data_IF_979908553072
#
_entry.id   IF_979908553072
#
_cell.length_a   1.000
_cell.length_b   1.000
_cell.length_c   1.000
_cell.angle_alpha   90.00
_cell.angle_beta   90.00
_cell.angle_gamma   90.00
#
_symmetry.space_group_name_H-M   'P 1'
#
loop_
_entity.id
_entity.type
_entity.pdbx_description
1 polymer ?
#
# COMPACT_ATOMS: atom_id res chain seq x y z
N UNK A 1 0.11 -20.87 -8.39
CA UNK A 1 0.58 -20.66 -9.75
C UNK A 1 0.25 -20.32 -10.46
N UNK A 2 -1.18 -21.07 -11.84
CA UNK A 2 -1.53 -21.02 -12.67
C UNK A 2 -2.64 -19.59 -12.66
N UNK A 3 -3.64 -19.51 -11.49
CA UNK A 3 -4.26 -18.05 -11.85
C UNK A 3 -3.78 -16.58 -11.69
N UNK A 4 -2.55 -16.30 -11.53
CA UNK A 4 -1.39 -15.36 -11.60
C UNK A 4 -0.93 -14.89 -13.04
N UNK A 5 -0.45 -16.14 -13.87
CA UNK A 5 -0.27 -16.43 -14.96
C UNK A 5 -1.39 -15.99 -15.87
N UNK A 6 -2.56 -16.34 -15.53
CA UNK A 6 -3.57 -15.62 -15.97
C UNK A 6 -4.11 -14.68 -15.88
N UNK A 7 -3.67 -14.54 -14.46
CA UNK A 7 -4.37 -12.48 -13.93
C UNK A 7 -2.97 -11.78 -14.54
N UNK A 8 -1.82 -12.03 -14.93
CA UNK A 8 -1.17 -11.76 -15.08
C UNK A 8 -0.81 -11.58 -16.73
N UNK A 9 -1.21 -12.36 -17.40
CA UNK A 9 -1.13 -12.67 -19.13
C UNK A 9 -2.63 -11.92 -19.36
N UNK A 10 -3.85 -12.06 -18.67
CA UNK A 10 -4.84 -11.55 -19.08
C UNK A 10 -5.16 -10.00 -19.04
N UNK A 11 -4.55 -9.10 -18.17
CA UNK A 11 -4.01 -7.81 -17.94
C UNK A 11 -2.92 -7.08 -18.86
N UNK A 12 -2.50 -7.89 -19.25
CA UNK A 12 -1.09 -7.26 -20.25
C UNK A 12 -1.73 -8.02 -21.68
N UNK A 13 -2.61 -8.66 -21.66
CA UNK A 13 -3.34 -9.31 -23.11
C UNK A 13 -4.16 -7.91 -23.53
N UNK A 14 -5.21 -7.08 -22.41
CA UNK A 14 -6.27 -6.58 -22.66
C UNK A 14 -5.52 -5.37 -22.65
N UNK A 15 -4.43 -4.75 -22.39
CA UNK A 15 -3.57 -3.25 -22.62
C UNK A 15 -3.07 -3.77 -24.03
N UNK A 16 -2.79 -4.70 -24.62
CA UNK A 16 -2.27 -4.80 -25.78
C UNK A 16 -3.51 -4.61 -26.53
N UNK A 17 -4.35 -5.46 -26.17
CA UNK A 17 -5.51 -5.74 -27.09
C UNK A 17 -5.66 -4.06 -27.47
N UNK A 18 -6.14 -3.35 -26.87
CA UNK A 18 -6.57 -1.80 -27.25
C UNK A 18 -5.36 -1.56 -27.73
N UNK A 19 -3.91 -1.77 -28.33
CA UNK A 19 -3.07 -1.09 -28.95
C UNK A 19 -3.27 -1.57 -30.46
N UNK A 20 -3.72 -3.32 -30.32
CA UNK A 20 -3.99 -4.20 -31.67
C UNK A 20 -5.20 -3.32 -31.94
N UNK A 21 -6.40 -3.08 -31.48
CA UNK A 21 -7.34 -2.52 -32.15
C UNK A 21 -7.06 -0.71 -32.20
N UNK A 22 -6.20 0.00 -32.14
CA UNK A 22 -6.03 1.29 -32.57
C UNK A 22 -4.97 1.32 -33.76
N UNK A 23 -4.64 -0.26 -34.03
CA UNK A 23 -3.64 -0.24 -35.25
C UNK A 23 -1.87 0.30 -34.54
N UNK A 24 -1.67 0.32 -33.41
CA UNK A 24 -0.29 0.48 -33.00
C UNK A 24 0.08 0.20 -31.38
N UNK A 25 0.22 -1.21 -31.53
CA UNK A 25 0.60 -1.61 -30.02
C UNK A 25 2.10 -1.50 -29.54
N UNK A 26 2.87 -0.52 -30.07
CA UNK A 26 4.15 -0.02 -29.84
C UNK A 26 4.04 1.09 -29.60
N UNK A 27 2.94 2.18 -29.75
CA UNK A 27 2.68 3.08 -28.81
C UNK A 27 2.39 3.20 -27.60
N UNK A 28 2.39 1.97 -27.27
CA UNK A 28 1.79 1.74 -25.68
C UNK A 28 3.12 1.52 -25.29
N UNK A 29 4.43 0.71 -25.61
CA UNK A 29 5.55 1.52 -25.08
C UNK A 29 6.77 2.07 -25.02
N UNK A 30 6.59 3.08 -24.11
CA UNK A 30 7.74 4.29 -23.72
C UNK A 30 8.54 3.68 -22.98
N UNK A 31 9.33 3.69 -22.83
CA UNK A 31 10.88 3.04 -22.22
C UNK A 31 10.79 4.08 -21.37
N UNK A 32 11.53 5.17 -21.53
CA UNK A 32 11.55 6.85 -20.91
C UNK A 32 10.32 6.69 -19.56
N UNK A 33 9.47 6.79 -20.30
CA UNK A 33 8.11 7.23 -19.01
C UNK A 33 7.55 5.89 -18.35
N UNK A 34 8.22 4.80 -19.05
CA UNK A 34 8.44 3.65 -17.73
C UNK A 34 9.07 3.56 -16.56
N UNK A 35 10.39 4.22 -17.25
CA UNK A 35 11.68 4.70 -16.31
C UNK A 35 11.33 5.57 -15.08
N UNK A 36 10.81 6.67 -15.71
CA UNK A 36 10.46 7.50 -14.35
C UNK A 36 9.75 6.77 -13.53
N UNK A 37 8.09 6.53 -14.16
CA UNK A 37 7.78 5.83 -13.08
C UNK A 37 8.14 5.06 -11.89
N UNK A 38 9.01 4.02 -12.61
CA UNK A 38 9.47 2.83 -12.06
C UNK A 38 10.71 3.84 -10.57
N UNK A 39 11.80 4.83 -11.45
CA UNK A 39 12.25 5.97 -10.42
C UNK A 39 11.84 6.11 -9.53
N UNK A 40 10.94 6.77 -9.46
CA UNK A 40 10.37 7.81 -8.59
C UNK A 40 9.32 6.69 -7.67
N UNK A 41 8.53 5.58 -8.17
CA UNK A 41 8.63 4.54 -7.35
C UNK A 41 9.25 3.98 -6.36
N UNK A 42 10.57 3.54 -7.03
CA UNK A 42 11.92 3.09 -5.97
C UNK A 42 12.32 4.08 -5.05
N UNK A 43 12.16 5.30 -5.30
CA UNK A 43 12.32 6.56 -4.18
C UNK A 43 11.45 6.24 -3.26
N UNK A 44 10.31 6.78 -3.19
CA UNK A 44 9.24 6.30 -2.53
C UNK A 44 9.16 5.32 -1.45
N UNK A 45 9.27 4.46 -2.22
CA UNK A 45 9.20 2.90 -1.57
C UNK A 45 10.60 3.08 -0.57
N UNK A 46 11.60 3.59 -1.18
CA UNK A 46 12.94 3.58 0.18
C UNK A 46 12.22 4.46 1.18
N UNK A 47 12.13 5.77 0.70
CA UNK A 47 11.65 6.96 2.13
C UNK A 47 10.89 6.26 2.87
N UNK A 48 10.21 5.24 2.24
CA UNK A 48 8.64 4.72 3.21
C UNK A 48 9.21 3.66 3.89
N UNK A 49 10.15 2.90 3.52
CA UNK A 49 10.67 2.07 4.13
C UNK A 49 12.00 1.99 5.36
N UNK A 50 12.05 3.43 5.46
CA UNK A 50 12.93 4.29 7.05
C UNK A 50 11.70 4.54 7.79
N UNK A 51 10.46 4.42 7.48
CA UNK A 51 9.49 4.51 8.59
C UNK A 51 8.64 3.59 8.86
N UNK A 52 8.59 2.19 8.42
CA UNK A 52 7.63 1.02 8.24
C UNK A 52 8.53 0.10 8.01
N UNK A 53 7.65 -0.98 8.34
CA UNK A 53 8.22 -2.27 8.72
C UNK A 53 7.73 -3.13 7.41
N UNK A 54 9.51 -3.42 6.89
CA UNK A 54 10.04 -3.96 5.56
C UNK A 54 8.96 -5.41 4.94
N UNK A 55 8.04 -5.51 5.39
CA UNK A 55 6.72 -6.75 5.26
C UNK A 55 5.84 -6.14 3.96
N UNK A 56 5.72 -4.68 4.15
CA UNK A 56 5.23 -4.16 2.82
C UNK A 56 5.47 -3.52 2.05
N UNK A 57 6.46 -4.01 1.52
CA UNK A 57 7.78 -3.20 0.24
C UNK A 57 6.61 -3.26 -1.03
N UNK A 58 5.82 -4.61 -1.36
CA UNK A 58 5.71 -4.35 -3.02
C UNK A 58 4.08 -3.87 -2.61
N UNK A 59 3.46 -3.42 -1.02
CA UNK A 59 2.53 -3.19 -1.01
C UNK A 59 2.82 -1.21 -1.46
N UNK A 60 3.71 -1.02 -0.88
CA UNK A 60 4.09 0.07 -0.78
C UNK A 60 5.06 0.93 -2.43
N UNK A 61 5.64 -0.40 -3.05
CA UNK A 61 6.02 0.15 -3.95
C UNK A 61 4.94 0.24 -4.78
N UNK A 62 3.45 -0.46 -4.80
CA UNK A 62 2.79 -0.26 -5.92
C UNK A 62 1.68 1.17 -5.76
N UNK A 63 1.53 1.39 -4.15
CA UNK A 63 1.13 2.65 -4.01
C UNK A 63 2.14 3.41 -4.70
N UNK A 64 3.11 3.92 -4.72
CA UNK A 64 4.01 5.21 -5.17
C UNK A 64 3.99 4.87 -6.26
N UNK A 65 3.57 3.75 -6.96
CA UNK A 65 3.61 3.70 -8.67
C UNK A 65 2.45 4.18 -8.79
N UNK A 66 1.57 4.19 -8.68
CA UNK A 66 0.13 4.73 -9.11
C UNK A 66 0.69 6.49 -8.77
N UNK A 67 1.19 7.22 -7.18
CA UNK A 67 1.56 8.15 -7.47
C UNK A 67 2.45 8.93 -8.18
N UNK A 68 3.64 8.46 -8.50
CA UNK A 68 4.78 8.79 -9.80
C UNK A 68 4.01 8.62 -11.02
N UNK A 69 3.07 7.80 -11.11
CA UNK A 69 2.29 8.14 -12.23
C UNK A 69 1.55 9.09 -12.83
N UNK A 70 0.95 9.66 -11.72
CA UNK A 70 0.04 11.09 -11.78
C UNK A 70 1.21 11.88 -11.84
N UNK A 71 2.08 12.18 -11.11
CA UNK A 71 3.43 12.93 -10.73
C UNK A 71 4.01 13.38 -12.40
N UNK A 72 4.26 12.47 -12.99
CA UNK A 72 5.11 12.31 -14.06
C UNK A 72 3.97 12.52 -15.26
N UNK A 73 2.24 12.63 -14.95
CA UNK A 73 1.52 12.85 -16.28
C UNK A 73 1.35 14.56 -15.76
N UNK A 74 1.37 14.83 -14.30
CA UNK A 74 1.08 16.34 -14.31
C UNK A 74 2.46 16.96 -14.79
N UNK A 75 4.07 16.54 -14.74
CA UNK A 75 5.22 16.83 -15.48
C UNK A 75 4.53 17.35 -16.81
N UNK A 76 4.30 16.28 -17.70
CA UNK A 76 4.38 15.85 -18.97
C UNK A 76 2.91 16.99 -19.29
N UNK A 77 2.05 17.67 -18.67
CA UNK A 77 0.85 18.10 -18.59
C UNK A 77 1.50 19.45 -18.94
N UNK A 78 2.58 19.83 -17.78
CA UNK A 78 2.92 21.43 -17.65
C UNK A 78 3.82 21.44 -18.76
N UNK A 79 4.50 20.78 -19.26
CA UNK A 79 4.98 21.15 -20.33
C UNK A 79 4.55 21.15 -21.36
N UNK A 80 3.09 20.30 -22.10
CA UNK A 80 3.24 20.35 -23.26
C UNK A 80 1.96 21.73 -23.43
N UNK A 81 1.56 21.88 -22.02
CA UNK A 81 0.68 23.80 -21.89
C UNK A 81 1.75 24.64 -21.79
N UNK A 82 3.04 24.53 -21.54
CA UNK A 82 3.88 25.65 -21.43
C UNK A 82 4.32 25.52 -23.17
N UNK A 83 4.51 24.60 -23.62
CA UNK A 83 5.20 24.41 -25.36
C UNK A 83 3.86 24.69 -26.03
N UNK A 84 2.51 24.82 -25.63
CA UNK A 84 1.82 25.00 -26.61
C UNK A 84 1.41 26.31 -27.83
N UNK A 85 2.22 26.06 -28.87
CA UNK A 85 1.64 27.23 -29.83
C UNK A 85 -0.41 26.51 -30.42
N UNK A 86 -0.97 27.47 -30.30
CA UNK A 86 -2.49 27.34 -30.80
C UNK A 86 -2.79 27.23 -32.14
N UNK A 87 -1.48 27.73 -33.08
CA UNK A 87 -1.41 27.52 -34.74
C UNK A 87 -1.38 26.31 -35.05
N UNK A 88 -0.42 25.46 -34.24
CA UNK A 88 -0.27 24.00 -34.98
C UNK A 88 -0.08 23.14 -33.74
N UNK A 89 -1.65 22.15 -33.72
CA UNK A 89 -1.77 21.07 -33.11
C UNK A 89 -1.47 19.78 -33.02
N UNK A 90 -0.43 19.48 -34.40
CA UNK A 90 -0.17 18.72 -35.03
C UNK A 90 0.69 17.63 -33.83
N UNK A 91 1.57 18.39 -32.80
CA UNK A 91 2.54 17.66 -32.03
C UNK A 91 1.64 17.10 -30.59
N UNK A 92 0.37 17.78 -30.36
CA UNK A 92 -0.20 17.68 -29.42
C UNK A 92 -1.00 16.14 -28.67
N UNK A 93 -1.49 15.45 -29.97
CA UNK A 93 -1.87 14.19 -29.84
C UNK A 93 -0.88 13.15 -29.32
N UNK A 94 0.73 13.56 -29.92
CA UNK A 94 1.68 12.44 -29.32
C UNK A 94 2.17 12.71 -27.96
N UNK A 95 2.62 14.11 -27.90
CA UNK A 95 2.35 14.35 -26.82
C UNK A 95 2.05 14.21 -25.34
N UNK A 96 0.55 14.22 -25.79
CA UNK A 96 -0.74 13.82 -24.62
C UNK A 96 -0.71 11.96 -24.69
N UNK A 97 -0.47 11.68 -25.36
CA UNK A 97 -0.50 10.17 -25.56
C UNK A 97 0.64 9.24 -24.57
N UNK A 98 1.91 10.19 -25.16
CA UNK A 98 3.33 9.57 -23.39
C UNK A 98 3.00 10.42 -22.54
N UNK A 99 2.32 11.41 -21.76
CA UNK A 99 2.28 11.53 -20.91
C UNK A 99 0.87 10.70 -20.11
N UNK A 100 -0.23 10.04 -20.66
CA UNK A 100 -1.33 9.51 -20.19
C UNK A 100 -0.61 7.92 -20.20
N UNK A 101 0.14 7.77 -20.72
CA UNK A 101 1.17 5.96 -20.87
C UNK A 101 1.92 6.38 -18.66
N UNK A 102 2.11 7.59 -18.36
CA UNK A 102 2.69 7.70 -17.13
C UNK A 102 1.40 7.02 -15.89
N UNK A 103 0.38 7.27 -15.63
CA UNK A 103 -0.57 7.07 -14.71
C UNK A 103 -1.00 5.15 -15.41
N UNK A 104 -1.10 5.02 -16.75
CA UNK A 104 -1.34 3.81 -16.83
C UNK A 104 -0.13 3.06 -16.86
N UNK A 105 1.05 3.07 -16.56
CA UNK A 105 2.17 2.39 -15.97
C UNK A 105 2.20 2.70 -14.67
N UNK A 106 1.91 3.55 -14.09
CA UNK A 106 1.94 2.86 -12.70
C UNK A 106 0.25 2.28 -12.04
N UNK A 107 -0.63 2.56 -12.65
CA UNK A 107 -1.84 1.33 -11.59
C UNK A 107 -1.67 -0.39 -12.57
N UNK A 108 -0.38 -0.23 -13.81
CA UNK A 108 -0.40 -1.64 -14.29
C UNK A 108 0.62 -2.12 -13.20
N UNK A 109 1.74 -1.87 -12.89
CA UNK A 109 2.49 -1.43 -11.83
C UNK A 109 1.82 -2.23 -10.38
N UNK A 110 0.82 -1.40 -9.69
CA UNK A 110 0.30 -1.41 -9.06
C UNK A 110 -0.56 -2.82 -8.66
N UNK A 111 -1.00 -3.05 -10.09
CA UNK A 111 -1.84 -4.66 -9.76
C UNK A 111 -0.77 -5.62 -10.21
N UNK A 112 -0.12 -5.52 -10.90
CA UNK A 112 1.28 -6.59 -10.83
C UNK A 112 2.02 -6.58 -9.22
N UNK A 113 2.20 -5.79 -8.95
CA UNK A 113 2.37 -6.02 -7.13
C UNK A 113 1.10 -6.65 -5.89
N UNK A 114 -0.05 -5.98 -6.20
CA UNK A 114 -1.14 -6.75 -5.88
C UNK A 114 -1.02 -8.29 -5.83
N UNK A 115 -0.72 -8.70 -7.11
CA UNK A 115 -0.99 -9.67 -8.00
C UNK A 115 0.09 -10.69 -7.02
N UNK A 116 1.52 -10.25 -7.06
CA UNK A 116 2.56 -10.97 -6.45
C UNK A 116 2.58 -10.60 -4.64
N UNK A 117 2.10 -10.17 -4.23
CA UNK A 117 1.92 -10.31 -2.69
C UNK A 117 1.04 -11.21 -2.26
N UNK A 118 -0.15 -11.04 -2.78
CA UNK A 118 -1.33 -12.52 -2.87
C UNK A 118 -0.45 -13.81 -2.84
N UNK A 119 0.49 -13.71 -3.85
CA UNK A 119 1.26 -14.91 -4.24
C UNK A 119 2.29 -15.06 -3.17
N UNK A 120 2.97 -14.26 -2.28
CA UNK A 120 3.92 -14.20 -1.47
C UNK A 120 3.21 -14.73 -0.22
N UNK A 121 2.04 -14.24 0.24
CA UNK A 121 1.23 -14.79 1.38
C UNK A 121 0.83 -16.34 1.23
N UNK A 122 0.48 -17.00 0.04
CA UNK A 122 -0.25 -18.00 -0.47
C UNK A 122 1.50 -18.79 -0.46
N UNK A 123 2.42 -18.82 -0.78
CA UNK A 123 3.69 -19.22 -0.47
C UNK A 123 4.38 -19.44 0.88
N UNK A 124 3.58 -18.59 2.43
CA UNK A 124 4.04 -18.63 3.68
C UNK A 124 3.01 -19.44 4.10
N UNK A 125 2.65 -20.87 3.77
CA UNK A 125 1.57 -21.31 5.14
C UNK A 125 2.19 -21.95 6.27
N UNK A 126 3.52 -21.96 6.15
CA UNK A 126 4.09 -22.90 7.58
C UNK A 126 4.04 -21.94 8.31
N UNK A 127 4.31 -20.52 8.54
CA UNK A 127 5.20 -19.41 9.65
C UNK A 127 3.73 -19.06 10.18
N UNK A 128 2.49 -19.56 9.75
CA UNK A 128 1.23 -19.21 10.55
C UNK A 128 0.52 -20.02 11.65
N UNK A 129 1.10 -21.21 11.68
CA UNK A 129 0.97 -22.48 12.82
C UNK A 129 2.86 -22.09 13.83
N UNK A 130 3.35 -20.98 13.75
CA UNK A 130 4.61 -21.33 14.44
C UNK A 130 4.25 -19.44 14.91
N UNK A 131 3.91 -18.48 14.62
CA UNK A 131 3.62 -17.35 14.94
C UNK A 131 2.65 -16.59 15.43
N UNK A 132 1.81 -17.90 16.04
CA UNK A 132 0.93 -17.50 17.09
C UNK A 132 1.93 -16.67 18.38
N UNK A 133 2.90 -16.11 18.17
CA UNK A 133 3.13 -15.14 19.34
C UNK A 133 2.54 -15.20 20.64
N UNK A 134 2.47 -15.67 21.70
CA UNK A 134 1.56 -15.91 22.25
C UNK A 134 1.14 -14.06 22.82
N UNK A 135 0.03 -14.55 22.22
CA UNK A 135 -0.78 -13.37 22.40
C UNK A 135 -0.90 -13.52 24.42
N UNK A 136 0.17 -12.40 24.51
CA UNK A 136 0.87 -12.27 25.67
C UNK A 136 -0.88 -11.71 26.18
N UNK A 137 -1.51 -13.09 27.00
CA UNK A 137 -2.39 -12.37 28.07
C UNK A 137 -1.50 -11.50 29.03
N UNK A 138 -1.68 -10.18 28.84
CA UNK A 138 -1.33 -9.37 29.73
C UNK A 138 -2.64 -10.15 30.64
N UNK A 139 -2.16 -11.00 31.46
CA UNK A 139 -2.01 -10.89 32.49
C UNK A 139 -1.24 -9.85 32.88
N UNK A 140 -2.16 -8.84 32.89
CA UNK A 140 -1.46 -7.72 34.05
C UNK A 140 -1.62 -8.18 35.29
N UNK A 141 -0.49 -8.75 35.89
CA UNK A 141 -0.60 -8.99 37.39
C UNK A 141 -1.00 -7.58 38.52
N UNK A 142 -2.27 -8.15 38.65
CA UNK A 142 -2.92 -6.91 38.98
C UNK A 142 -2.14 -7.35 40.41
N UNK A 143 -1.26 -7.17 41.02
CA UNK A 143 -0.82 -7.49 42.29
C UNK A 143 -1.68 -6.55 43.37
N UNK A 144 -1.52 -5.53 44.40
CA UNK A 144 -2.50 -5.39 45.44
C UNK A 144 -3.05 -4.06 44.41
N UNK A 145 -3.09 -3.81 43.52
CA UNK A 145 -3.70 -2.53 42.85
C UNK A 145 -5.31 -2.92 43.20
N UNK A 146 -6.24 -2.51 44.39
CA UNK A 146 -7.24 -2.18 44.36
C UNK A 146 -7.80 -0.86 43.91
N UNK A 147 -9.00 -0.79 43.14
CA UNK A 147 -10.23 0.21 42.91
C UNK A 147 -10.54 0.69 44.22
N UNK A 148 -10.47 2.81 44.65
CA UNK A 148 -10.39 3.17 45.67
C UNK A 148 -11.47 3.98 45.15
N UNK A 149 -12.82 3.99 45.77
CA UNK A 149 -14.15 4.78 45.72
C UNK A 149 -14.22 5.45 46.64
N UNK A 150 -14.76 6.80 46.70
CA UNK A 150 -14.71 7.81 47.23
C UNK A 150 -16.28 7.60 47.98
N UNK A 151 -16.49 7.50 48.98
CA UNK A 151 -17.94 7.80 49.32
C UNK A 151 -18.37 9.06 49.41
N UNK A 152 -19.55 9.86 49.51
CA UNK A 152 -20.08 11.38 49.76
C UNK A 152 -20.27 11.43 51.32
N UNK A 153 -20.27 10.78 51.98
CA UNK A 153 -19.74 10.04 53.56
C UNK A 153 -18.43 10.56 54.12
N UNK A 154 -17.66 10.69 53.32
CA UNK A 154 -16.15 10.79 53.65
C UNK A 154 -14.97 9.48 53.47
N UNK A 155 -15.98 8.76 53.69
CA UNK A 155 -15.28 6.84 53.92
C UNK A 155 -15.26 6.39 52.47
N UNK A 156 -13.52 6.25 52.69
CA UNK A 156 -12.88 5.43 50.82
C UNK A 156 -13.05 4.07 51.08
N UNK A 157 -13.49 3.33 50.02
CA UNK A 157 -14.12 1.81 50.22
C UNK A 157 -12.59 1.61 48.91
N UNK A 158 -11.87 0.29 49.40
CA UNK A 158 -11.22 -0.21 48.15
C UNK A 158 -12.07 -1.92 47.66
N UNK A 159 -11.79 -1.82 46.42
CA UNK A 159 -12.27 -3.49 46.00
C UNK A 159 -10.67 -3.63 44.79
N UNK A 160 -10.26 -4.81 46.28
CA UNK A 160 -9.17 -5.47 45.13
C UNK A 160 -9.50 -7.05 44.88
N UNK A 161 -8.33 -7.82 43.82
CA UNK A 161 -8.38 -9.02 43.55
C UNK A 161 -7.16 -9.70 44.61
N UNK A 162 -6.78 -10.79 45.67
CA UNK A 162 -6.37 -11.43 45.87
C UNK A 162 -5.73 -12.25 45.57
N UNK A 163 -4.34 -12.85 45.94
CA UNK A 163 -3.45 -13.85 45.36
C UNK A 163 -4.12 -15.36 44.69
N UNK A 164 -4.95 -14.96 45.55
CA UNK A 164 -6.12 -16.72 45.93
C UNK A 164 -7.43 -16.21 44.47
N UNK A 165 -7.48 -14.96 43.49
CA UNK A 165 -8.31 -15.22 42.97
C UNK A 165 -9.79 -14.48 43.27
N UNK A 166 -9.79 -14.30 44.84
CA UNK A 166 -11.14 -13.50 45.37
C UNK A 166 -11.28 -12.29 45.62
N UNK A 167 -12.40 -11.81 44.94
CA UNK A 167 -12.78 -10.21 45.24
C UNK A 167 -12.55 -10.16 46.94
N UNK A 168 -12.05 -8.53 47.11
CA UNK A 168 -11.93 -8.61 48.67
C UNK A 168 -12.16 -7.02 48.39
N UNK A 169 -12.93 -6.57 49.71
CA UNK A 169 -13.68 -5.36 49.70
C UNK A 169 -13.34 -4.79 51.10
N UNK A 170 -12.78 -3.70 51.40
CA UNK A 170 -12.76 -2.97 52.80
C UNK A 170 -12.93 -1.22 52.93
N UNK A 171 -13.37 -0.91 53.54
CA UNK A 171 -13.11 0.31 54.36
C UNK A 171 -12.05 0.99 54.34
N UNK A 172 -11.42 1.90 53.78
CA UNK A 172 -10.56 2.64 54.25
C UNK A 172 -10.58 4.56 54.68
#
# INVERSE_FOLDING_TARGET
>A
MISVIFGVLFTFGMIFGVGVIAGDPMALIDLITLGVVIGLSLIGTIFSSMAKPRSKLFSNFGNFSVIAGWIAFLMGATIISGSMDLGDLKNLGPALAVALLAPLYGYTLKFCCMIGETYFSLDSPEEASEQESPKTRQEIEVGNAGLVFPSPNGTKYSVGVDDSGNIRTRSI
#
